data_IF_628646126989
#
_entry.id   IF_628646126989
#
_cell.length_a   1.000
_cell.length_b   1.000
_cell.length_c   1.000
_cell.angle_alpha   90.00
_cell.angle_beta   90.00
_cell.angle_gamma   90.00
#
_symmetry.space_group_name_H-M   'P 1'
#
loop_
_entity.id
_entity.type
_entity.pdbx_description
1 polymer ?
#
# COMPACT_ATOMS: atom_id res chain seq x y z
N UNK A 1 -5.40 -3.00 -6.20
CA UNK A 1 -4.16 -4.14 -5.88
C UNK A 1 -4.94 -5.39 -5.13
N UNK A 2 -4.29 -6.74 -5.59
CA UNK A 2 -5.17 -7.55 -5.12
C UNK A 2 -3.66 -8.73 -4.53
N UNK A 3 -4.32 -9.61 -3.54
CA UNK A 3 -2.95 -11.04 -3.14
C UNK A 3 -3.43 -11.75 -4.15
N UNK A 4 -2.46 -12.42 -4.50
CA UNK A 4 -2.76 -13.23 -5.55
C UNK A 4 -3.01 -14.60 -4.80
N UNK A 5 -2.54 -15.38 -3.79
CA UNK A 5 -3.29 -16.77 -3.54
C UNK A 5 -4.61 -16.03 -2.98
N UNK A 6 -4.98 -15.23 -2.58
CA UNK A 6 -6.09 -14.58 -2.24
C UNK A 6 -7.48 -14.45 -3.08
N UNK A 7 -6.81 -14.38 -4.15
CA UNK A 7 -7.60 -14.02 -5.66
C UNK A 7 -7.50 -15.48 -6.18
N UNK A 8 -6.28 -16.58 -6.40
CA UNK A 8 -6.69 -18.05 -6.99
C UNK A 8 -7.29 -19.01 -6.03
N UNK A 9 -7.50 -18.57 -4.61
CA UNK A 9 -8.10 -19.63 -3.64
C UNK A 9 -9.34 -18.97 -3.28
N UNK A 10 -9.88 -17.70 -3.91
CA UNK A 10 -11.46 -17.08 -3.40
C UNK A 10 -12.58 -17.32 -4.53
N UNK A 11 -13.52 -17.08 -4.33
CA UNK A 11 -14.58 -17.43 -4.75
C UNK A 11 -15.03 -16.97 -6.06
N UNK A 12 -14.10 -16.03 -6.84
CA UNK A 12 -14.19 -15.63 -8.14
C UNK A 12 -14.31 -16.56 -8.77
N UNK A 13 -15.21 -16.42 -10.24
CA UNK A 13 -14.96 -17.17 -11.23
C UNK A 13 -13.95 -17.63 -11.96
N UNK A 14 -13.74 -18.39 -12.46
CA UNK A 14 -12.33 -18.70 -13.57
C UNK A 14 -11.74 -18.00 -14.40
N UNK A 15 -13.52 -17.46 -15.77
CA UNK A 15 -12.77 -16.42 -16.42
C UNK A 15 -12.79 -14.79 -16.01
N UNK A 16 -13.28 -14.49 -14.52
CA UNK A 16 -12.85 -13.36 -13.86
C UNK A 16 -11.38 -13.32 -13.58
N UNK A 17 -11.48 -14.32 -12.92
CA UNK A 17 -9.80 -14.70 -11.93
C UNK A 17 -9.00 -14.40 -13.23
N UNK A 18 -8.92 -15.21 -14.95
CA UNK A 18 -7.80 -14.30 -15.70
C UNK A 18 -8.01 -13.25 -16.34
N UNK A 19 -8.98 -13.03 -15.84
CA UNK A 19 -8.85 -11.41 -16.81
C UNK A 19 -8.04 -10.43 -15.63
N UNK A 20 -8.53 -10.54 -14.32
CA UNK A 20 -7.83 -9.97 -13.12
C UNK A 20 -6.28 -9.84 -13.39
N UNK A 21 -5.55 -11.26 -13.79
CA UNK A 21 -4.77 -11.89 -13.69
C UNK A 21 -3.69 -11.23 -14.86
N UNK A 22 -4.22 -10.81 -16.15
CA UNK A 22 -3.95 -11.01 -16.85
C UNK A 22 -3.18 -9.28 -17.14
N UNK A 23 -1.93 -9.33 -18.47
CA UNK A 23 -1.12 -8.06 -18.61
C UNK A 23 -2.58 -7.09 -18.24
N UNK A 24 -3.29 -7.00 -18.90
CA UNK A 24 -4.37 -5.50 -18.66
C UNK A 24 -4.99 -5.50 -17.55
N UNK A 25 -4.92 -6.61 -16.73
CA UNK A 25 -6.21 -6.68 -15.67
C UNK A 25 -5.54 -5.61 -14.23
N UNK A 26 -5.39 -5.85 -12.95
CA UNK A 26 -4.87 -5.27 -11.89
C UNK A 26 -3.93 -5.43 -11.48
N UNK A 27 -3.41 -4.92 -10.58
CA UNK A 27 -1.34 -5.44 -10.06
C UNK A 27 -2.04 -5.88 -8.63
N UNK A 28 -0.91 -6.79 -8.73
CA UNK A 28 -1.15 -7.28 -7.43
C UNK A 28 0.16 -6.65 -6.33
N UNK A 29 -0.12 -7.17 -5.41
CA UNK A 29 0.68 -7.08 -4.32
C UNK A 29 2.02 -6.66 -4.47
N UNK A 30 2.59 -8.07 -5.25
CA UNK A 30 3.79 -8.14 -5.23
C UNK A 30 4.44 -7.11 -7.07
N UNK A 31 3.31 -7.28 -7.55
CA UNK A 31 3.54 -6.25 -8.82
C UNK A 31 3.73 -5.03 -8.36
N UNK A 32 2.64 -4.64 -7.53
CA UNK A 32 3.17 -2.80 -7.17
C UNK A 32 4.56 -2.91 -6.18
N UNK A 33 5.01 -3.75 -5.45
CA UNK A 33 5.87 -3.45 -4.99
C UNK A 33 6.82 -3.66 -5.90
N UNK A 34 7.72 -4.23 -6.80
CA UNK A 34 8.09 -4.19 -7.79
C UNK A 34 7.94 -2.92 -8.57
N UNK A 35 7.28 -2.63 -8.86
CA UNK A 35 7.23 -1.00 -9.18
C UNK A 35 7.71 0.00 -8.60
N UNK A 36 7.12 0.08 -7.41
CA UNK A 36 8.00 0.86 -6.29
C UNK A 36 9.43 0.60 -6.10
N UNK A 37 10.03 -0.46 -6.00
CA UNK A 37 11.45 -0.32 -6.14
C UNK A 37 12.03 -0.46 -7.84
N UNK A 38 11.67 -0.56 -8.61
CA UNK A 38 12.02 -0.40 -9.50
C UNK A 38 12.23 1.66 -9.82
N UNK A 39 10.88 1.99 -9.49
CA UNK A 39 11.10 3.53 -9.89
C UNK A 39 11.19 4.66 -8.22
N UNK A 40 11.88 3.81 -7.25
CA UNK A 40 11.98 4.36 -5.81
C UNK A 40 12.72 5.69 -6.38
N UNK A 41 12.71 6.71 -5.43
CA UNK A 41 13.55 8.18 -5.23
C UNK A 41 13.38 8.22 -4.15
N UNK A 42 14.44 8.76 -3.40
CA UNK A 42 14.92 9.37 -2.27
C UNK A 42 13.95 10.30 -1.66
N UNK A 43 13.02 11.27 -2.90
CA UNK A 43 12.40 12.18 -3.19
C UNK A 43 10.80 11.96 -2.12
N UNK A 44 10.78 10.44 -2.41
CA UNK A 44 9.41 10.15 -2.19
C UNK A 44 9.55 10.54 -0.58
N UNK A 45 8.06 10.76 -0.16
CA UNK A 45 7.94 10.94 0.81
C UNK A 45 7.13 9.46 1.49
N UNK A 46 5.77 9.79 0.86
CA UNK A 46 4.18 8.79 0.95
C UNK A 46 4.76 8.28 -0.12
N UNK A 47 3.69 6.64 -0.03
CA UNK A 47 2.68 6.05 -1.27
C UNK A 47 1.82 5.25 -0.42
N UNK A 48 0.89 5.76 -0.88
CA UNK A 48 -0.38 5.42 -0.51
C UNK A 48 -0.92 4.26 -2.04
N UNK A 49 -1.31 3.07 -1.00
CA UNK A 49 -1.50 2.12 -1.65
C UNK A 49 -3.25 1.88 -1.49
N UNK A 50 -3.97 2.48 -2.85
CA UNK A 50 -5.30 2.92 -2.59
C UNK A 50 -6.05 1.79 -3.73
N UNK A 51 -7.44 1.50 -3.83
CA UNK A 51 -7.89 0.68 -4.26
C UNK A 51 -7.83 -0.93 -3.96
N UNK A 52 -7.34 -1.25 -2.94
CA UNK A 52 -7.12 -2.46 -2.74
C UNK A 52 -8.28 -3.40 -2.44
N UNK A 53 -8.53 -4.36 -3.06
CA UNK A 53 -9.56 -5.55 -3.51
C UNK A 53 -10.03 -5.83 -2.05
N UNK A 54 -11.40 -5.71 -2.09
CA UNK A 54 -11.83 -6.05 -0.95
C UNK A 54 -12.12 -7.67 -0.33
N UNK A 55 -12.23 -8.69 -1.54
CA UNK A 55 -12.41 -9.86 -1.71
C UNK A 55 -11.38 -10.61 -1.58
N UNK A 56 -10.08 -9.45 -2.37
CA UNK A 56 -8.74 -10.55 -2.52
C UNK A 56 -7.42 -9.68 -1.83
N UNK A 57 -7.86 -8.86 -0.73
CA UNK A 57 -6.89 -8.88 -0.67
C UNK A 57 -6.95 -7.47 1.10
N UNK A 58 -6.05 -7.77 1.71
CA UNK A 58 -5.96 -7.06 3.18
C UNK A 58 -5.21 -5.97 3.26
N UNK A 59 -5.13 -4.66 3.66
CA UNK A 59 -4.49 -3.55 4.09
C UNK A 59 -3.01 -3.88 4.65
N UNK A 60 -3.41 -4.61 5.74
CA UNK A 60 -1.77 -4.79 6.03
C UNK A 60 -0.72 -6.07 5.76
N UNK A 61 -1.57 -6.63 4.57
CA UNK A 61 -1.17 -7.90 3.50
C UNK A 61 -0.62 -7.08 2.41
N UNK A 62 -1.07 -6.57 1.87
CA UNK A 62 -0.53 -5.17 1.04
C UNK A 62 0.74 -4.26 1.60
N UNK A 63 0.67 -3.60 2.75
CA UNK A 63 1.61 -3.12 3.40
C UNK A 63 2.59 -3.99 3.82
N UNK A 64 2.30 -4.90 4.11
CA UNK A 64 3.69 -5.98 4.35
C UNK A 64 4.37 -6.67 3.27
N UNK A 65 3.63 -6.91 1.90
CA UNK A 65 4.58 -7.03 0.87
C UNK A 65 5.34 -5.75 0.05
N UNK A 66 5.07 -4.76 0.22
CA UNK A 66 5.82 -3.54 -0.21
C UNK A 66 6.60 -3.41 1.11
N UNK A 67 6.68 -3.22 2.12
CA UNK A 67 7.46 -3.23 3.42
C UNK A 67 8.64 -4.11 3.06
N UNK A 68 8.36 -5.35 3.19
CA UNK A 68 9.31 -6.51 2.47
C UNK A 68 10.28 -6.09 1.66
N UNK A 69 9.52 -5.75 0.37
CA UNK A 69 9.99 -5.52 -0.70
C UNK A 69 11.31 -4.60 -0.77
N UNK A 70 10.97 -3.44 -0.13
CA UNK A 70 11.42 -2.12 -0.10
C UNK A 70 12.29 -2.05 0.99
N UNK A 71 12.73 -3.07 2.07
CA UNK A 71 13.53 -3.69 3.03
C UNK A 71 14.41 -4.21 2.57
N UNK A 72 14.53 -5.18 1.25
CA UNK A 72 15.41 -5.86 0.89
C UNK A 72 16.52 -5.06 0.04
N UNK A 73 16.25 -3.57 -0.31
CA UNK A 73 16.90 -2.67 -0.95
C UNK A 73 17.18 -1.92 -0.07
N UNK A 74 17.19 -1.91 1.43
CA UNK A 74 17.64 -1.11 2.52
C UNK A 74 16.76 -0.12 2.73
N UNK A 75 15.47 0.23 2.09
CA UNK A 75 14.77 1.13 2.27
C UNK A 75 13.94 0.57 3.20
N UNK A 76 14.03 1.64 4.68
CA UNK A 76 13.26 1.55 5.60
C UNK A 76 11.98 2.15 6.07
N UNK A 77 10.74 1.38 5.63
CA UNK A 77 9.33 2.01 6.03
C UNK A 77 9.08 2.59 7.39
N UNK A 78 8.84 3.53 7.27
CA UNK A 78 8.30 4.34 8.48
C UNK A 78 9.81 5.47 8.73
N UNK A 79 11.20 5.65 8.00
CA UNK A 79 11.93 6.56 8.55
C UNK A 79 12.08 7.13 6.93
N UNK A 80 12.56 6.38 6.07
CA UNK A 80 12.75 6.70 4.65
C UNK A 80 11.79 6.54 3.71
N UNK A 81 10.53 6.46 3.50
CA UNK A 81 9.27 6.46 3.65
C UNK A 81 8.07 6.10 3.97
N UNK A 82 7.04 6.90 4.13
CA UNK A 82 5.66 6.04 4.86
C UNK A 82 5.11 5.44 3.94
N UNK A 83 4.07 4.29 3.60
CA UNK A 83 3.69 3.54 3.20
C UNK A 83 2.56 3.73 3.67
N UNK A 84 1.16 3.76 3.20
CA UNK A 84 -0.37 3.69 3.77
C UNK A 84 -1.05 2.96 2.61
N UNK A 85 -1.56 1.66 3.61
CA UNK A 85 -2.44 1.03 2.97
C UNK A 85 -3.80 1.75 3.00
N UNK A 86 -4.64 2.26 2.17
CA UNK A 86 -5.99 3.30 1.88
C UNK A 86 -6.77 2.05 2.43
N UNK A 87 -7.77 2.40 3.54
CA UNK A 87 -9.04 1.65 3.59
C UNK A 87 -9.97 1.83 3.07
N UNK A 88 -11.12 1.46 2.54
CA UNK A 88 -12.02 1.78 1.75
C UNK A 88 -13.50 2.29 2.33
N UNK A 89 -13.32 2.67 3.54
CA UNK A 89 -14.69 3.17 4.14
C UNK A 89 -14.19 4.33 5.63
N UNK A 90 -12.96 4.42 5.53
CA UNK A 90 -11.93 5.43 6.83
C UNK A 90 -11.27 6.14 6.16
N UNK A 91 -11.43 7.52 6.85
CA UNK A 91 -10.58 8.51 6.25
C UNK A 91 -9.16 8.17 6.78
N UNK A 92 -7.77 8.74 5.95
CA UNK A 92 -6.38 8.28 6.62
C UNK A 92 -5.85 9.66 7.30
N UNK A 93 -6.47 10.36 7.23
CA UNK A 93 -6.21 11.65 8.04
C UNK A 93 -5.74 12.36 6.84
N UNK A 94 -4.37 13.93 7.67
CA UNK A 94 -4.17 14.78 6.77
C UNK A 94 -2.10 14.48 6.98
N UNK A 95 -2.14 14.45 5.52
CA UNK A 95 -0.69 14.68 5.18
C UNK A 95 -0.11 16.06 4.73
N UNK A 96 0.96 16.46 5.25
CA UNK A 96 1.48 17.56 4.32
C UNK A 96 2.93 17.83 3.81
N UNK A 97 3.03 18.14 2.76
CA UNK A 97 3.45 17.47 1.61
C UNK A 97 4.34 18.68 1.35
N UNK A 98 5.20 19.46 2.75
CA UNK A 98 5.96 20.40 2.96
C UNK A 98 7.15 19.93 3.08
N UNK A 99 8.51 20.79 3.30
CA UNK A 99 9.66 20.66 2.97
C UNK A 99 10.02 19.02 4.09
N UNK A 100 11.64 18.47 3.43
CA UNK A 100 11.82 17.45 3.84
C UNK A 100 11.56 16.97 5.43
N UNK A 101 11.92 17.87 6.36
CA UNK A 101 12.35 17.67 7.40
C UNK A 101 11.12 17.51 8.17
N UNK A 102 9.88 17.89 8.03
CA UNK A 102 9.08 18.00 8.76
C UNK A 102 7.42 16.98 8.47
N UNK A 103 7.92 16.60 7.48
CA UNK A 103 6.62 15.87 6.90
C UNK A 103 6.66 14.59 7.35
N UNK A 104 7.38 13.73 7.84
CA UNK A 104 6.99 12.36 9.07
C UNK A 104 6.59 12.77 10.23
N UNK A 105 7.09 13.84 10.93
CA UNK A 105 6.59 14.74 12.21
C UNK A 105 5.01 14.51 12.06
N UNK A 106 4.48 15.19 11.11
CA UNK A 106 3.17 16.19 10.96
C UNK A 106 2.06 15.21 10.78
N UNK A 107 3.03 13.95 10.46
CA UNK A 107 1.69 12.78 9.54
C UNK A 107 1.58 12.21 10.59
N UNK A 108 2.51 11.70 12.06
CA UNK A 108 2.26 11.19 13.28
C UNK A 108 1.08 11.90 13.83
N UNK A 109 1.11 12.97 13.98
CA UNK A 109 0.54 13.99 15.00
C UNK A 109 -1.14 14.15 13.96
N UNK A 110 -1.14 13.86 12.72
CA UNK A 110 -2.34 14.22 12.30
C UNK A 110 -2.94 12.78 11.98
N UNK A 111 -2.46 11.75 12.20
CA UNK A 111 -2.62 10.38 12.48
C UNK A 111 -3.58 10.16 14.08
N UNK A 112 -2.63 10.70 15.00
CA UNK A 112 -3.02 10.66 16.04
C UNK A 112 -4.50 11.26 16.72
N UNK A 113 -4.78 12.31 15.79
CA UNK A 113 -6.40 12.89 15.58
C UNK A 113 -7.74 11.87 15.15
N UNK A 114 -7.59 10.58 14.63
CA UNK A 114 -8.25 10.06 13.82
C UNK A 114 -7.45 8.42 14.36
N UNK A 115 -7.84 8.20 15.53
CA UNK A 115 -7.57 6.88 16.48
C UNK A 115 -8.54 5.70 15.38
N UNK A 116 -9.52 6.11 15.20
CA UNK A 116 -10.54 4.69 14.19
C UNK A 116 -9.28 4.24 12.65
N UNK A 117 -8.31 5.05 12.06
CA UNK A 117 -7.57 4.37 11.37
C UNK A 117 -6.18 3.59 11.89
N UNK A 118 -6.00 3.57 13.05
CA UNK A 118 -5.12 2.85 13.39
C UNK A 118 -5.44 1.66 13.30
N UNK A 119 -6.73 1.28 13.68
CA UNK A 119 -7.51 -0.13 13.77
C UNK A 119 -7.47 -1.03 12.27
N UNK A 120 -6.67 -1.08 12.09
CA UNK A 120 -6.56 -2.25 11.14
C UNK A 120 -6.66 -3.44 10.91
#
# INVERSE_FOLDING_TARGET
>A
NYDETMLRMGPYPTYLKERILSSTGHLSNREAAEFLVTHYSPRWRYVWLCHLSKDNNHPDLAYKTVEMRLGELGIRVGEDIQVIPLRRSLPTGIFHLGTAGNSVSSVATDMDLFPVEEKR
#
